data_IF_681123985140
#
_entry.id   IF_681123985140
#
_cell.length_a   1.000
_cell.length_b   1.000
_cell.length_c   1.000
_cell.angle_alpha   90.00
_cell.angle_beta   90.00
_cell.angle_gamma   90.00
#
_symmetry.space_group_name_H-M   'P 1'
#
loop_
_entity.id
_entity.type
_entity.pdbx_description
1 polymer ?
2 non-polymer ?
3 non-polymer ?
4 water ?
#
# COMPACT_ATOMS: atom_id res chain seq x y z
N UNK A 1 -0.51 9.61 -26.65
CA UNK A 1 -1.78 8.99 -26.19
C UNK A 1 -2.08 7.69 -26.95
N UNK A 2 -1.79 7.65 -28.26
CA UNK A 2 -1.81 6.41 -29.04
C UNK A 2 -0.41 5.80 -29.10
N UNK A 3 -0.35 4.48 -28.99
CA UNK A 3 0.89 3.75 -29.21
C UNK A 3 1.72 3.41 -27.97
N UNK A 4 1.21 3.67 -26.78
CA UNK A 4 2.00 3.41 -25.57
C UNK A 4 2.21 1.93 -25.34
N UNK A 5 3.43 1.57 -24.95
CA UNK A 5 3.77 0.21 -24.58
C UNK A 5 3.18 -0.17 -23.20
N UNK A 6 2.58 0.80 -22.50
CA UNK A 6 2.04 0.58 -21.16
C UNK A 6 0.52 0.77 -21.13
N UNK A 7 -0.07 0.76 -22.32
CA UNK A 7 -1.53 0.86 -22.48
C UNK A 7 -2.30 -0.15 -21.60
N UNK A 8 -1.84 -1.40 -21.59
CA UNK A 8 -2.42 -2.43 -20.71
C UNK A 8 -2.42 -2.09 -19.23
N UNK A 9 -1.27 -1.69 -18.69
CA UNK A 9 -1.17 -1.29 -17.31
C UNK A 9 -2.14 -0.17 -17.04
N UNK A 10 -2.22 0.79 -17.97
CA UNK A 10 -3.09 1.92 -17.74
C UNK A 10 -4.55 1.49 -17.67
N UNK A 11 -4.97 0.65 -18.61
CA UNK A 11 -6.33 0.11 -18.59
C UNK A 11 -6.64 -0.74 -17.35
N UNK A 12 -5.66 -1.53 -16.90
CA UNK A 12 -5.82 -2.32 -15.67
C UNK A 12 -6.05 -1.41 -14.46
N UNK A 13 -5.26 -0.34 -14.34
CA UNK A 13 -5.41 0.56 -13.21
C UNK A 13 -6.74 1.30 -13.26
N UNK A 14 -7.12 1.78 -14.44
CA UNK A 14 -8.43 2.40 -14.61
C UNK A 14 -9.57 1.46 -14.18
N UNK A 15 -9.50 0.20 -14.59
CA UNK A 15 -10.53 -0.78 -14.23
C UNK A 15 -10.55 -1.02 -12.71
N UNK A 16 -9.37 -1.08 -12.10
CA UNK A 16 -9.24 -1.28 -10.65
C UNK A 16 -9.82 -0.09 -9.88
N UNK A 17 -9.43 1.12 -10.27
CA UNK A 17 -9.92 2.32 -9.60
C UNK A 17 -11.45 2.48 -9.74
N UNK A 18 -12.00 2.05 -10.88
CA UNK A 18 -13.45 2.10 -11.11
C UNK A 18 -14.25 1.15 -10.18
N UNK A 19 -13.57 0.20 -9.57
CA UNK A 19 -14.22 -0.74 -8.63
C UNK A 19 -14.40 -0.15 -7.24
N UNK A 20 -13.70 0.96 -6.96
CA UNK A 20 -13.73 1.61 -5.64
C UNK A 20 -15.05 2.32 -5.42
N UNK A 21 -15.73 1.97 -4.32
CA UNK A 21 -16.98 2.60 -3.97
C UNK A 21 -16.74 3.68 -2.92
N UNK A 22 -16.87 4.96 -3.31
CA UNK A 22 -16.63 6.09 -2.40
C UNK A 22 -17.61 6.17 -1.23
N UNK A 23 -18.59 5.27 -1.18
CA UNK A 23 -19.55 5.21 -0.07
C UNK A 23 -19.08 4.31 1.07
N UNK A 24 -18.02 3.55 0.82
CA UNK A 24 -17.51 2.59 1.80
C UNK A 24 -16.13 3.01 2.31
N UNK A 25 -15.75 2.50 3.47
CA UNK A 25 -14.41 2.71 4.02
C UNK A 25 -13.35 2.22 3.06
N UNK A 26 -12.37 3.07 2.77
CA UNK A 26 -11.22 2.70 1.98
C UNK A 26 -9.96 3.10 2.73
N UNK A 27 -9.17 2.10 3.08
CA UNK A 27 -7.86 2.31 3.69
C UNK A 27 -6.77 2.56 2.68
N UNK A 28 -5.81 3.39 3.08
CA UNK A 28 -4.61 3.62 2.28
C UNK A 28 -3.37 3.61 3.19
N UNK A 29 -2.34 2.86 2.78
CA UNK A 29 -1.05 2.91 3.42
C UNK A 29 0.06 2.84 2.36
N UNK A 30 1.20 3.46 2.69
CA UNK A 30 2.41 3.33 1.86
C UNK A 30 3.59 2.87 2.72
N UNK A 31 4.54 2.21 2.08
CA UNK A 31 5.86 2.07 2.65
C UNK A 31 6.88 2.86 1.83
N UNK A 32 7.92 3.32 2.52
CA UNK A 32 8.86 4.31 2.02
C UNK A 32 8.36 5.68 2.45
N UNK A 33 9.24 6.69 2.38
CA UNK A 33 8.87 8.08 2.72
C UNK A 33 7.89 8.61 1.70
N UNK A 34 7.08 9.63 2.07
CA UNK A 34 6.09 10.12 1.10
C UNK A 34 6.71 10.77 -0.16
N UNK A 35 7.97 11.18 -0.05
CA UNK A 35 8.70 11.76 -1.18
C UNK A 35 9.30 10.70 -2.12
N UNK A 36 9.33 9.44 -1.67
CA UNK A 36 9.93 8.35 -2.44
C UNK A 36 9.28 7.02 -2.06
N UNK A 37 7.97 6.90 -2.30
CA UNK A 37 7.23 5.72 -1.85
C UNK A 37 7.58 4.49 -2.68
N UNK A 38 7.63 3.32 -2.04
CA UNK A 38 7.98 2.09 -2.76
C UNK A 38 6.87 1.04 -2.80
N UNK A 39 5.85 1.23 -1.98
CA UNK A 39 4.74 0.29 -1.94
C UNK A 39 3.49 1.06 -1.55
N UNK A 40 2.39 0.76 -2.22
CA UNK A 40 1.09 1.39 -2.01
C UNK A 40 -0.01 0.35 -1.93
N UNK A 41 -0.93 0.51 -0.99
CA UNK A 41 -2.08 -0.38 -0.92
C UNK A 41 -3.31 0.42 -0.60
N UNK A 42 -4.41 0.13 -1.31
CA UNK A 42 -5.75 0.60 -0.96
C UNK A 42 -6.57 -0.62 -0.69
N UNK A 43 -7.37 -0.58 0.37
CA UNK A 43 -8.12 -1.76 0.77
C UNK A 43 -9.55 -1.37 1.11
N UNK A 44 -10.50 -2.01 0.44
CA UNK A 44 -11.92 -1.76 0.65
C UNK A 44 -12.57 -3.04 1.17
N UNK A 45 -12.59 -3.19 2.50
CA UNK A 45 -13.10 -4.41 3.15
C UNK A 45 -14.54 -4.79 2.75
N UNK A 46 -15.40 -3.79 2.55
CA UNK A 46 -16.82 -4.06 2.20
C UNK A 46 -17.00 -4.73 0.84
N UNK A 47 -16.06 -4.51 -0.07
CA UNK A 47 -16.07 -5.18 -1.37
C UNK A 47 -14.97 -6.23 -1.46
N UNK A 48 -14.37 -6.55 -0.32
CA UNK A 48 -13.35 -7.61 -0.20
C UNK A 48 -12.23 -7.47 -1.26
N UNK A 49 -11.78 -6.24 -1.47
CA UNK A 49 -10.89 -5.95 -2.58
C UNK A 49 -9.74 -5.03 -2.21
N UNK A 50 -8.65 -5.12 -2.97
CA UNK A 50 -7.51 -4.24 -2.76
C UNK A 50 -6.75 -3.90 -4.02
N UNK A 51 -6.10 -2.73 -4.00
CA UNK A 51 -5.20 -2.28 -5.04
C UNK A 51 -3.82 -2.24 -4.39
N UNK A 52 -2.85 -2.87 -5.00
CA UNK A 52 -1.51 -3.00 -4.41
C UNK A 52 -0.49 -2.91 -5.49
N UNK A 53 0.48 -2.02 -5.32
CA UNK A 53 1.53 -1.85 -6.34
C UNK A 53 2.83 -1.39 -5.72
N UNK A 54 3.88 -1.37 -6.54
CA UNK A 54 5.23 -1.11 -6.09
C UNK A 54 5.88 -0.12 -7.03
N UNK A 55 6.97 0.47 -6.56
CA UNK A 55 7.82 1.28 -7.42
C UNK A 55 9.26 1.26 -6.92
N UNK A 56 10.20 1.29 -7.86
CA UNK A 56 11.61 1.45 -7.55
C UNK A 56 11.87 2.86 -7.00
N UNK A 57 12.61 2.98 -5.88
CA UNK A 57 12.89 4.30 -5.33
C UNK A 57 13.85 5.08 -6.21
N UNK A 58 13.73 6.40 -6.21
CA UNK A 58 14.69 7.23 -6.94
C UNK A 58 15.88 7.59 -6.11
N UNK A 59 15.73 7.52 -4.80
CA UNK A 59 16.81 7.79 -3.85
C UNK A 59 17.23 6.47 -3.20
N UNK A 60 18.16 5.77 -3.83
CA UNK A 60 18.57 4.44 -3.39
C UNK A 60 19.34 4.46 -2.06
N UNK A 61 20.12 5.51 -1.84
CA UNK A 61 20.81 5.73 -0.57
C UNK A 61 19.80 5.90 0.57
N UNK A 62 18.79 6.73 0.34
CA UNK A 62 17.71 6.94 1.30
C UNK A 62 16.85 5.71 1.55
N UNK A 63 16.69 4.87 0.52
CA UNK A 63 15.89 3.63 0.57
C UNK A 63 16.42 2.66 1.64
N UNK A 64 17.72 2.71 1.87
CA UNK A 64 18.38 1.80 2.82
C UNK A 64 17.80 1.87 4.22
N UNK A 65 17.51 3.09 4.69
CA UNK A 65 16.89 3.33 6.00
C UNK A 65 15.57 2.54 6.19
N UNK A 66 14.60 2.78 5.32
CA UNK A 66 13.33 2.05 5.33
C UNK A 66 13.48 0.54 5.14
N UNK A 67 14.39 0.15 4.26
CA UNK A 67 14.63 -1.26 3.96
C UNK A 67 15.12 -2.01 5.20
N UNK A 68 16.13 -1.47 5.86
CA UNK A 68 16.72 -2.11 7.04
C UNK A 68 15.83 -2.02 8.29
N UNK A 69 15.10 -0.91 8.43
CA UNK A 69 14.43 -0.63 9.69
C UNK A 69 12.93 -0.62 9.69
N UNK A 70 12.31 -0.74 8.52
CA UNK A 70 10.86 -0.62 8.47
C UNK A 70 10.18 -1.69 7.62
N UNK A 71 10.39 -1.65 6.30
CA UNK A 71 9.58 -2.47 5.39
C UNK A 71 10.26 -3.74 4.94
N UNK A 72 11.57 -3.81 5.04
CA UNK A 72 12.30 -5.03 4.68
C UNK A 72 12.23 -5.40 3.21
N UNK A 73 11.94 -4.42 2.35
CA UNK A 73 11.95 -4.66 0.91
C UNK A 73 13.36 -4.47 0.42
N UNK A 74 13.89 -5.51 -0.21
CA UNK A 74 15.21 -5.49 -0.81
C UNK A 74 15.16 -4.90 -2.20
N UNK A 75 16.24 -4.20 -2.60
CA UNK A 75 16.29 -3.55 -3.91
C UNK A 75 16.04 -4.54 -5.04
N UNK A 76 16.55 -5.75 -4.88
CA UNK A 76 16.39 -6.82 -5.85
C UNK A 76 14.92 -7.13 -6.14
N UNK A 77 14.05 -6.93 -5.14
CA UNK A 77 12.65 -7.33 -5.26
C UNK A 77 11.73 -6.22 -5.79
N UNK A 78 12.27 -5.01 -5.94
CA UNK A 78 11.47 -3.95 -6.56
C UNK A 78 12.17 -3.21 -7.68
N UNK A 79 13.45 -3.50 -7.93
CA UNK A 79 14.16 -2.77 -8.98
C UNK A 79 13.50 -2.89 -10.36
N UNK A 80 12.73 -3.97 -10.58
CA UNK A 80 12.04 -4.17 -11.86
C UNK A 80 10.56 -3.73 -11.88
N UNK A 81 10.11 -3.01 -10.84
CA UNK A 81 8.76 -2.44 -10.83
C UNK A 81 8.57 -1.43 -11.96
N UNK A 82 7.42 -1.49 -12.63
CA UNK A 82 7.10 -0.58 -13.74
C UNK A 82 6.90 0.81 -13.12
N UNK A 83 7.66 1.83 -13.57
CA UNK A 83 7.49 3.16 -12.97
C UNK A 83 6.16 3.81 -13.28
N UNK A 84 5.69 4.66 -12.37
CA UNK A 84 4.48 5.46 -12.64
C UNK A 84 3.16 4.81 -12.26
N UNK A 85 3.16 3.51 -11.95
CA UNK A 85 1.91 2.83 -11.60
C UNK A 85 1.33 3.42 -10.32
N UNK A 86 2.18 3.52 -9.32
CA UNK A 86 1.79 4.08 -8.03
C UNK A 86 1.18 5.47 -8.21
N UNK A 87 1.85 6.33 -8.99
CA UNK A 87 1.34 7.69 -9.20
C UNK A 87 0.02 7.71 -9.98
N UNK A 88 -0.10 6.79 -10.94
CA UNK A 88 -1.29 6.72 -11.80
C UNK A 88 -2.52 6.34 -10.96
N UNK A 89 -2.34 5.41 -10.03
CA UNK A 89 -3.42 5.02 -9.09
C UNK A 89 -3.87 6.26 -8.33
N UNK A 90 -2.92 7.00 -7.74
CA UNK A 90 -3.26 8.19 -6.96
C UNK A 90 -3.99 9.24 -7.81
N UNK A 91 -3.50 9.45 -9.03
CA UNK A 91 -4.10 10.39 -9.96
C UNK A 91 -5.55 10.08 -10.31
N UNK A 92 -5.93 8.81 -10.26
CA UNK A 92 -7.26 8.38 -10.70
C UNK A 92 -8.30 8.35 -9.60
N UNK A 93 -7.85 8.43 -8.35
CA UNK A 93 -8.80 8.35 -7.26
C UNK A 93 -9.92 9.38 -7.43
N UNK A 94 -11.17 8.98 -7.11
CA UNK A 94 -12.33 9.85 -7.31
C UNK A 94 -12.17 11.17 -6.56
N UNK A 95 -12.67 12.27 -7.14
CA UNK A 95 -12.62 13.57 -6.49
C UNK A 95 -13.24 13.54 -5.10
N UNK A 96 -12.52 14.15 -4.15
CA UNK A 96 -13.00 14.36 -2.78
C UNK A 96 -13.28 13.09 -1.98
N UNK A 97 -12.69 11.97 -2.39
CA UNK A 97 -12.91 10.69 -1.73
C UNK A 97 -12.39 10.73 -0.30
N UNK A 98 -13.11 10.11 0.63
CA UNK A 98 -12.64 10.01 2.01
C UNK A 98 -11.84 8.73 2.19
N UNK A 99 -10.60 8.90 2.63
CA UNK A 99 -9.63 7.79 2.76
C UNK A 99 -9.26 7.63 4.24
N UNK A 100 -9.31 6.40 4.70
CA UNK A 100 -8.99 6.05 6.10
C UNK A 100 -7.52 5.64 6.22
N UNK A 101 -6.86 6.16 7.25
CA UNK A 101 -5.41 5.96 7.42
C UNK A 101 -5.04 5.79 8.90
N UNK A 102 -3.86 5.22 9.15
CA UNK A 102 -3.31 5.24 10.49
C UNK A 102 -2.02 6.05 10.42
N UNK A 103 -2.02 7.21 11.09
CA UNK A 103 -0.92 8.16 10.98
C UNK A 103 -0.96 8.88 9.63
N UNK A 104 -1.72 9.98 9.60
CA UNK A 104 -2.06 10.72 8.38
C UNK A 104 -0.94 11.57 7.78
N UNK A 105 0.10 11.87 8.57
CA UNK A 105 1.08 12.90 8.18
C UNK A 105 1.76 12.58 6.85
N UNK A 106 2.33 11.38 6.76
CA UNK A 106 3.04 11.00 5.54
C UNK A 106 2.11 10.81 4.35
N UNK A 107 0.92 10.25 4.59
CA UNK A 107 -0.08 10.13 3.50
C UNK A 107 -0.57 11.51 2.98
N UNK A 108 -0.80 12.45 3.90
CA UNK A 108 -1.20 13.80 3.51
C UNK A 108 -0.15 14.38 2.58
N UNK A 109 1.12 14.23 2.97
CA UNK A 109 2.23 14.74 2.18
C UNK A 109 2.28 14.08 0.80
N UNK A 110 2.15 12.75 0.78
CA UNK A 110 2.14 11.99 -0.46
C UNK A 110 1.06 12.50 -1.41
N UNK A 111 -0.15 12.66 -0.88
CA UNK A 111 -1.28 13.08 -1.69
C UNK A 111 -1.13 14.53 -2.17
N UNK A 112 -0.57 15.38 -1.32
CA UNK A 112 -0.32 16.79 -1.68
C UNK A 112 0.72 16.92 -2.79
N UNK A 113 1.80 16.14 -2.68
CA UNK A 113 2.83 16.03 -3.75
C UNK A 113 2.21 15.66 -5.09
N UNK A 114 1.20 14.79 -5.04
CA UNK A 114 0.49 14.35 -6.25
C UNK A 114 -0.62 15.25 -6.68
N UNK A 115 -0.69 16.42 -6.04
CA UNK A 115 -1.67 17.45 -6.37
C UNK A 115 -3.09 17.04 -6.01
N UNK A 116 -3.22 16.19 -4.99
CA UNK A 116 -4.52 15.65 -4.59
C UNK A 116 -4.97 16.20 -3.24
N UNK A 117 -4.95 17.52 -3.13
CA UNK A 117 -5.41 18.19 -1.91
C UNK A 117 -6.91 17.97 -1.65
N UNK A 118 -7.63 17.56 -2.69
CA UNK A 118 -9.07 17.35 -2.60
C UNK A 118 -9.44 16.09 -1.80
N UNK A 119 -8.54 15.11 -1.78
CA UNK A 119 -8.77 13.87 -1.04
C UNK A 119 -8.75 14.16 0.46
N UNK A 120 -9.69 13.57 1.19
CA UNK A 120 -9.82 13.85 2.63
C UNK A 120 -9.40 12.65 3.44
N UNK A 121 -8.71 12.89 4.54
CA UNK A 121 -8.15 11.80 5.33
C UNK A 121 -8.78 11.70 6.70
N UNK A 122 -9.12 10.48 7.09
CA UNK A 122 -9.45 10.18 8.46
C UNK A 122 -8.21 9.50 9.04
N UNK A 123 -7.73 9.98 10.18
CA UNK A 123 -6.65 9.32 10.89
C UNK A 123 -7.26 8.62 12.09
N UNK A 124 -7.18 7.29 12.15
CA UNK A 124 -7.79 6.57 13.28
C UNK A 124 -7.00 6.77 14.57
N UNK A 125 -5.77 7.28 14.44
CA UNK A 125 -4.93 7.62 15.59
C UNK A 125 -4.78 6.49 16.60
N UNK A 126 -4.50 5.28 16.10
CA UNK A 126 -4.16 4.17 16.99
C UNK A 126 -2.80 4.37 17.61
N UNK A 127 -2.62 3.84 18.83
CA UNK A 127 -1.26 3.61 19.30
C UNK A 127 -0.65 2.48 18.47
N UNK A 128 0.68 2.38 18.49
CA UNK A 128 1.34 1.26 17.83
C UNK A 128 0.80 -0.12 18.26
N UNK A 129 0.66 -0.31 19.58
CA UNK A 129 0.15 -1.57 20.13
C UNK A 129 -1.28 -1.88 19.62
N UNK A 130 -2.11 -0.86 19.53
CA UNK A 130 -3.48 -1.02 19.03
C UNK A 130 -3.49 -1.36 17.54
N UNK A 131 -2.73 -0.59 16.78
CA UNK A 131 -2.62 -0.78 15.31
C UNK A 131 -2.15 -2.18 14.93
N UNK A 132 -1.25 -2.75 15.73
CA UNK A 132 -0.62 -4.02 15.38
C UNK A 132 -1.12 -5.21 16.20
N UNK A 133 -2.28 -5.03 16.83
CA UNK A 133 -2.95 -6.10 17.63
C UNK A 133 -2.97 -7.43 16.91
N UNK A 134 -3.32 -7.38 15.63
CA UNK A 134 -3.57 -8.56 14.82
C UNK A 134 -2.43 -8.86 13.86
N UNK A 135 -1.24 -8.30 14.10
CA UNK A 135 -0.12 -8.44 13.15
C UNK A 135 0.25 -9.90 12.86
N UNK A 136 0.48 -10.67 13.91
CA UNK A 136 0.85 -12.07 13.72
C UNK A 136 -0.23 -12.84 13.02
N UNK A 137 -1.48 -12.62 13.42
CA UNK A 137 -2.63 -13.30 12.81
C UNK A 137 -2.78 -12.95 11.32
N UNK A 138 -2.55 -11.69 10.99
CA UNK A 138 -2.64 -11.25 9.61
C UNK A 138 -1.54 -11.88 8.75
N UNK A 139 -0.33 -11.95 9.29
CA UNK A 139 0.77 -12.59 8.54
C UNK A 139 0.51 -14.06 8.34
N UNK A 140 -0.09 -14.69 9.34
CA UNK A 140 -0.39 -16.11 9.22
C UNK A 140 -1.46 -16.39 8.15
N UNK A 141 -2.57 -15.66 8.20
CA UNK A 141 -3.71 -15.90 7.32
C UNK A 141 -3.54 -15.31 5.91
N UNK A 142 -2.91 -14.14 5.82
CA UNK A 142 -2.88 -13.37 4.58
C UNK A 142 -1.48 -13.04 4.06
N UNK A 143 -0.45 -13.60 4.70
CA UNK A 143 0.94 -13.29 4.35
C UNK A 143 1.31 -13.65 2.92
N UNK A 144 0.68 -14.70 2.40
CA UNK A 144 0.83 -15.09 1.00
C UNK A 144 0.39 -14.02 0.01
N UNK A 145 -0.31 -12.99 0.48
CA UNK A 145 -0.73 -11.90 -0.40
C UNK A 145 0.43 -10.99 -0.85
N UNK A 146 1.48 -10.90 -0.02
CA UNK A 146 2.65 -10.12 -0.38
C UNK A 146 3.95 -10.79 0.04
N UNK A 147 4.73 -11.21 -0.96
CA UNK A 147 5.98 -11.93 -0.73
C UNK A 147 7.21 -11.05 -1.01
N UNK A 148 7.03 -9.73 -0.88
CA UNK A 148 8.04 -8.75 -1.30
C UNK A 148 8.89 -8.20 -0.15
N UNK A 149 8.72 -8.76 1.03
CA UNK A 149 9.41 -8.28 2.23
C UNK A 149 10.37 -9.34 2.73
N UNK A 150 11.53 -9.42 2.09
CA UNK A 150 12.46 -10.52 2.38
C UNK A 150 13.71 -10.16 3.18
N UNK A 151 13.82 -8.89 3.56
CA UNK A 151 14.95 -8.42 4.35
C UNK A 151 14.66 -8.55 5.83
N UNK A 152 15.67 -8.87 6.62
CA UNK A 152 15.50 -8.93 8.06
C UNK A 152 15.47 -7.51 8.62
N UNK A 153 14.53 -7.26 9.53
CA UNK A 153 14.39 -5.95 10.18
C UNK A 153 15.39 -5.79 11.33
N UNK A 154 16.25 -4.79 11.19
CA UNK A 154 17.31 -4.45 12.16
C UNK A 154 16.80 -3.33 13.09
N UNK A 155 17.17 -3.39 14.37
CA UNK A 155 16.65 -2.43 15.37
C UNK A 155 17.40 -1.09 15.50
N UNK A 156 18.02 -0.62 14.41
CA UNK A 156 18.78 0.64 14.40
C UNK A 156 20.00 0.61 15.33
N UNK A 167 15.63 -9.91 22.08
CA UNK A 167 14.52 -10.82 21.81
C UNK A 167 14.51 -11.29 20.34
N UNK A 168 13.48 -10.89 19.59
CA UNK A 168 13.28 -11.34 18.23
C UNK A 168 13.08 -10.15 17.28
N UNK A 169 13.54 -10.28 16.01
CA UNK A 169 13.33 -9.22 15.02
C UNK A 169 11.85 -8.87 14.82
N UNK A 170 11.55 -7.59 14.59
CA UNK A 170 10.19 -7.14 14.28
C UNK A 170 9.74 -7.70 12.94
N UNK A 171 8.44 -7.85 12.76
CA UNK A 171 7.89 -8.20 11.46
C UNK A 171 8.05 -6.99 10.54
N UNK A 172 8.37 -7.22 9.27
CA UNK A 172 8.45 -6.06 8.37
C UNK A 172 7.08 -5.45 8.09
N UNK A 173 7.06 -4.18 7.72
CA UNK A 173 5.79 -3.51 7.45
C UNK A 173 5.49 -3.55 6.00
N UNK A 174 4.29 -4.08 5.71
CA UNK A 174 3.78 -4.17 4.35
C UNK A 174 2.56 -3.27 4.26
N UNK A 175 2.51 -2.44 3.22
CA UNK A 175 1.38 -1.50 3.03
C UNK A 175 0.06 -2.24 3.01
N UNK A 176 0.04 -3.41 2.37
CA UNK A 176 -1.21 -4.16 2.23
C UNK A 176 -1.65 -4.77 3.55
N UNK A 177 -0.76 -5.55 4.15
CA UNK A 177 -1.07 -6.19 5.42
C UNK A 177 -1.31 -5.17 6.54
N UNK A 178 -0.66 -4.02 6.44
CA UNK A 178 -0.96 -2.90 7.36
C UNK A 178 -2.43 -2.50 7.24
N UNK A 179 -2.90 -2.25 6.01
CA UNK A 179 -4.32 -1.93 5.80
C UNK A 179 -5.23 -3.01 6.39
N UNK A 180 -4.89 -4.28 6.13
CA UNK A 180 -5.76 -5.37 6.58
C UNK A 180 -5.77 -5.44 8.11
N UNK A 181 -4.60 -5.31 8.72
CA UNK A 181 -4.55 -5.41 10.20
C UNK A 181 -5.13 -4.18 10.89
N UNK A 182 -5.00 -3.01 10.25
CA UNK A 182 -5.59 -1.79 10.83
C UNK A 182 -7.10 -1.91 10.79
N UNK A 183 -7.66 -2.39 9.68
CA UNK A 183 -9.10 -2.62 9.60
C UNK A 183 -9.56 -3.67 10.60
N UNK A 184 -8.76 -4.72 10.76
CA UNK A 184 -9.04 -5.73 11.77
C UNK A 184 -9.08 -5.15 13.18
N UNK A 185 -8.16 -4.24 13.49
CA UNK A 185 -8.14 -3.55 14.77
C UNK A 185 -9.40 -2.71 14.96
N UNK A 186 -9.83 -2.02 13.90
CA UNK A 186 -11.01 -1.17 13.97
C UNK A 186 -12.30 -1.99 14.11
N UNK A 187 -12.28 -3.19 13.53
CA UNK A 187 -13.44 -4.09 13.51
C UNK A 187 -13.50 -5.04 14.70
N UNK A 188 -12.34 -5.33 15.29
CA UNK A 188 -12.22 -6.30 16.37
C UNK A 188 -11.99 -7.74 15.91
N UNK A 189 -11.89 -7.94 14.60
CA UNK A 189 -11.71 -9.28 14.05
C UNK A 189 -11.11 -9.23 12.64
N UNK A 190 -10.42 -10.31 12.26
CA UNK A 190 -9.92 -10.43 10.88
C UNK A 190 -11.10 -10.55 9.94
N UNK A 191 -10.94 -10.08 8.69
CA UNK A 191 -12.05 -10.19 7.74
C UNK A 191 -12.49 -11.63 7.50
N UNK A 192 -13.78 -11.79 7.18
CA UNK A 192 -14.39 -13.08 6.85
C UNK A 192 -13.41 -14.04 6.15
N UNK A 193 -12.95 -13.67 4.96
CA UNK A 193 -11.86 -14.38 4.30
C UNK A 193 -11.32 -13.70 3.04
N UNK A 194 -10.01 -13.47 3.06
CA UNK A 194 -9.18 -13.18 1.88
C UNK A 194 -9.71 -12.15 0.89
N UNK A 195 -9.18 -10.92 0.96
CA UNK A 195 -9.50 -9.93 -0.07
C UNK A 195 -8.87 -10.31 -1.41
N UNK A 196 -9.43 -9.77 -2.49
CA UNK A 196 -9.05 -10.11 -3.86
C UNK A 196 -8.28 -8.96 -4.49
N UNK A 197 -7.14 -9.25 -5.16
CA UNK A 197 -6.40 -8.19 -5.84
C UNK A 197 -7.11 -7.68 -7.10
N UNK A 198 -7.14 -6.36 -7.27
CA UNK A 198 -7.72 -5.74 -8.45
C UNK A 198 -6.66 -5.48 -9.51
N UNK A 199 -5.39 -5.50 -9.09
CA UNK A 199 -4.24 -5.34 -9.98
C UNK A 199 -3.46 -6.65 -10.05
N UNK A 200 -3.48 -7.34 -11.19
CA UNK A 200 -2.70 -8.56 -11.34
C UNK A 200 -1.19 -8.31 -11.18
N UNK A 201 -0.59 -9.09 -10.30
CA UNK A 201 0.82 -9.00 -9.91
C UNK A 201 1.80 -8.94 -11.09
N UNK A 202 1.55 -9.75 -12.11
CA UNK A 202 2.42 -9.85 -13.28
C UNK A 202 2.58 -8.52 -14.03
N UNK A 203 1.61 -7.61 -13.83
CA UNK A 203 1.62 -6.29 -14.47
C UNK A 203 2.36 -5.20 -13.69
N UNK A 204 2.67 -5.48 -12.44
CA UNK A 204 3.38 -4.52 -11.59
C UNK A 204 4.88 -4.47 -11.91
N UNK A 205 5.36 -5.41 -12.73
CA UNK A 205 6.80 -5.60 -12.98
C UNK A 205 7.19 -5.84 -14.44
N UNK A 206 8.42 -5.44 -14.81
CA UNK A 206 8.96 -5.70 -16.14
C UNK A 206 9.23 -7.19 -16.33
N UNK A 207 8.98 -7.71 -17.55
CA UNK A 207 9.35 -9.06 -17.98
C UNK A 207 10.87 -9.30 -17.92
#
# INVERSE_FOLDING_TARGET
>A
DIGSEFEGQELIVRAAVSELDPSNTIWLDIEGPPTDPVELALYQPAKKQYIHCFRKPHDEKGFKNGSRHSHGILMKDIEDAVPGVLSYVIGLLPPNMVITTQGSDDIRKLLDIHGRKDLKLIDVKFTSDQARQFEHQVWDKFGHLCKQHNGVIISKKNKSKDSPPSPSPDEPHCALLDCIMFHSAMSGELPKEEPIPLLPKEFLFFPKTAFAL
#
